data_IF_441834570390
#
_entry.id   IF_441834570390
#
_cell.length_a   1.000
_cell.length_b   1.000
_cell.length_c   1.000
_cell.angle_alpha   90.00
_cell.angle_beta   90.00
_cell.angle_gamma   90.00
#
_symmetry.space_group_name_H-M   'P 1'
#
loop_
_entity.id
_entity.type
_entity.pdbx_description
1 polymer ?
#
# COMPACT_ATOMS: atom_id res chain seq x y z
N UNK A 1 -28.17 0.01 2.87
CA UNK A 1 -27.20 -1.78 2.97
C UNK A 1 -26.43 -1.53 3.17
N UNK A 2 -25.87 -2.71 4.30
CA UNK A 2 -24.51 -3.18 4.63
C UNK A 2 -23.52 -3.22 3.64
N UNK A 3 -24.41 -4.31 2.50
CA UNK A 3 -23.04 -5.13 1.60
C UNK A 3 -22.49 -3.47 0.81
N UNK A 4 -21.79 -3.03 0.75
CA UNK A 4 -20.97 -2.64 -0.50
C UNK A 4 -20.97 -3.09 -1.76
N UNK A 5 -21.62 -2.11 -2.47
CA UNK A 5 -21.48 -1.82 -4.34
C UNK A 5 -20.11 -1.53 -4.71
N UNK A 6 -19.22 -2.10 -5.04
CA UNK A 6 -18.17 -1.85 -5.56
C UNK A 6 -17.86 -0.96 -7.07
N UNK A 7 -18.98 -1.82 -7.79
CA UNK A 7 -18.60 -0.57 -8.70
C UNK A 7 -19.72 0.99 -8.62
N UNK A 8 -19.73 0.89 -7.46
CA UNK A 8 -20.47 2.33 -7.58
C UNK A 8 -19.43 3.23 -6.58
N UNK A 9 -18.04 2.29 -6.30
CA UNK A 9 -17.29 3.42 -5.23
C UNK A 9 -16.29 3.45 -6.68
N UNK A 10 -15.85 4.75 -6.68
CA UNK A 10 -14.75 5.20 -7.96
C UNK A 10 -13.38 4.36 -7.63
N UNK A 11 -12.68 4.09 -8.38
CA UNK A 11 -11.39 3.03 -9.21
C UNK A 11 -10.39 4.31 -9.47
N UNK A 12 -9.26 4.05 -8.64
CA UNK A 12 -8.31 5.44 -9.21
C UNK A 12 -6.56 5.15 -8.85
N UNK A 13 -5.98 5.33 -9.92
CA UNK A 13 -4.72 5.15 -9.57
C UNK A 13 -3.72 6.41 -9.06
N UNK A 14 -4.62 7.25 -8.36
CA UNK A 14 -3.29 8.36 -7.81
C UNK A 14 -2.46 8.07 -6.89
N UNK A 15 -1.60 9.06 -6.50
CA UNK A 15 -0.67 8.64 -6.01
C UNK A 15 0.27 9.98 -5.23
N UNK A 16 0.60 10.21 -4.21
CA UNK A 16 1.60 10.98 -3.84
C UNK A 16 2.95 11.29 -4.45
N UNK A 17 3.51 9.65 -4.65
CA UNK A 17 4.79 9.81 -4.94
C UNK A 17 5.24 11.00 -5.90
N UNK A 18 6.30 11.56 -5.89
CA UNK A 18 6.70 12.08 -6.96
C UNK A 18 7.37 11.33 -8.35
N UNK A 19 7.81 11.83 -9.10
CA UNK A 19 8.69 10.87 -9.89
C UNK A 19 10.29 10.69 -9.58
N UNK A 20 10.95 9.34 -9.79
CA UNK A 20 10.33 8.31 -10.06
C UNK A 20 9.92 7.50 -9.58
N UNK A 21 9.64 7.77 -8.41
CA UNK A 21 9.29 6.53 -7.38
C UNK A 21 7.51 6.46 -7.40
N UNK A 22 7.30 7.66 -8.23
CA UNK A 22 5.79 7.00 -9.17
C UNK A 22 5.25 6.54 -9.98
N UNK A 23 6.59 6.11 -10.81
CA UNK A 23 6.52 5.16 -11.99
C UNK A 23 6.11 3.23 -11.76
N UNK A 24 6.32 2.88 -10.41
CA UNK A 24 6.18 1.20 -9.70
C UNK A 24 4.87 1.53 -9.67
N UNK A 25 4.12 2.38 -9.20
CA UNK A 25 2.71 2.37 -8.72
C UNK A 25 1.46 2.70 -9.74
N UNK A 26 1.92 2.92 -11.08
CA UNK A 26 0.61 3.40 -12.12
C UNK A 26 -0.36 2.26 -12.09
N UNK A 27 0.12 1.44 -12.48
CA UNK A 27 -0.76 0.07 -12.82
C UNK A 27 -0.97 -0.62 -11.22
N UNK A 28 -1.08 0.58 -9.92
CA UNK A 28 -1.89 0.38 -8.88
C UNK A 28 -3.52 0.95 -9.03
N UNK A 29 -4.40 0.15 -8.74
CA UNK A 29 -5.81 0.37 -8.85
C UNK A 29 -6.24 0.53 -7.49
N UNK A 30 -7.03 1.45 -7.18
CA UNK A 30 -7.85 0.92 -5.79
C UNK A 30 -9.08 1.74 -5.65
N UNK A 31 -10.14 1.31 -4.50
CA UNK A 31 -11.21 1.62 -4.17
C UNK A 31 -11.13 2.05 -2.78
N UNK A 32 -11.02 3.18 -2.36
CA UNK A 32 -11.47 3.70 -0.44
C UNK A 32 -12.69 3.48 0.00
N UNK A 33 -12.62 2.25 0.56
CA UNK A 33 -14.04 1.46 1.13
C UNK A 33 -14.11 2.37 2.32
N UNK A 34 -13.40 2.54 3.21
CA UNK A 34 -13.54 3.22 4.45
C UNK A 34 -14.67 4.42 4.39
N UNK A 35 -14.18 5.51 3.77
CA UNK A 35 -15.13 6.98 3.46
C UNK A 35 -16.13 6.36 2.88
N UNK A 36 -16.29 5.29 1.57
CA UNK A 36 -17.63 5.15 0.87
C UNK A 36 -18.60 4.24 2.26
N UNK A 37 -18.34 3.87 3.30
CA UNK A 37 -18.90 3.36 4.24
C UNK A 37 -19.06 3.86 5.37
N UNK A 38 -19.04 4.98 5.42
CA UNK A 38 -18.60 5.76 7.15
C UNK A 38 -17.81 5.33 7.72
N UNK A 39 -17.02 4.37 7.41
CA UNK A 39 -15.70 3.98 8.57
C UNK A 39 -14.48 5.16 8.76
N UNK A 40 -14.43 5.13 9.58
CA UNK A 40 -13.52 6.14 10.35
C UNK A 40 -12.33 5.65 11.28
N UNK A 41 -12.33 4.84 12.10
CA UNK A 41 -11.42 4.25 12.77
C UNK A 41 -10.21 4.23 12.40
N UNK A 42 -10.56 3.19 10.89
CA UNK A 42 -9.37 2.61 10.32
C UNK A 42 -9.65 3.02 8.88
N UNK A 43 -8.43 2.47 7.47
CA UNK A 43 -8.92 3.08 6.63
C UNK A 43 -8.48 1.43 5.58
N UNK A 44 -9.76 1.20 4.54
CA UNK A 44 -9.64 0.12 4.23
C UNK A 44 -9.89 0.30 2.24
N UNK A 45 -9.12 -0.61 2.13
CA UNK A 45 -9.56 -0.66 0.08
C UNK A 45 -9.48 -1.83 -0.58
N UNK A 46 -9.84 -1.77 -1.44
CA UNK A 46 -10.09 -2.52 -2.64
C UNK A 46 -8.92 -2.49 -3.63
N UNK A 47 -7.88 -2.97 -3.89
CA UNK A 47 -6.30 -2.81 -4.64
C UNK A 47 -6.27 -3.55 -5.70
N UNK A 48 -6.52 -3.42 -6.91
CA UNK A 48 -5.95 -4.29 -8.00
C UNK A 48 -4.36 -3.83 -8.30
N UNK A 49 -3.37 -4.74 -8.60
CA UNK A 49 -2.05 -4.43 -9.07
C UNK A 49 -2.13 -4.84 -10.32
N UNK A 50 -2.32 -4.41 -11.41
CA UNK A 50 -1.90 -4.53 -12.92
C UNK A 50 -0.26 -5.78 -13.19
N UNK A 51 -0.22 -6.49 -14.01
CA UNK A 51 1.08 -6.62 -13.83
C UNK A 51 2.10 -6.19 -14.24
N UNK A 52 3.49 -6.43 -13.50
CA UNK A 52 4.71 -5.50 -12.94
C UNK A 52 4.32 -4.35 -12.21
N UNK A 53 2.89 -3.93 -11.91
CA UNK A 53 2.75 -2.64 -10.83
C UNK A 53 3.03 -3.55 -8.99
N UNK A 54 3.70 -2.57 -8.39
CA UNK A 54 4.36 -2.09 -7.35
C UNK A 54 2.84 -2.12 -6.07
N UNK A 55 2.62 -2.01 -4.95
CA UNK A 55 1.34 -1.64 -3.89
C UNK A 55 1.91 -0.22 -3.72
N UNK A 56 3.02 -0.30 -3.45
CA UNK A 56 4.13 0.55 -2.69
C UNK A 56 5.69 1.22 -3.18
N UNK A 57 6.25 2.22 -2.81
CA UNK A 57 7.31 1.94 -2.16
C UNK A 57 7.98 1.30 -1.32
N UNK A 58 8.46 0.54 -0.75
CA UNK A 58 8.94 -0.59 0.02
C UNK A 58 9.19 0.28 1.24
N UNK A 59 8.19 0.12 2.41
CA UNK A 59 7.70 1.23 3.41
C UNK A 59 7.96 0.74 4.87
N UNK A 60 7.89 1.13 6.08
CA UNK A 60 7.29 0.99 7.22
C UNK A 60 7.05 2.43 7.85
N UNK A 61 5.57 1.69 8.90
CA UNK A 61 5.23 3.20 9.49
C UNK A 61 5.59 3.01 11.07
N UNK A 62 5.95 4.44 11.38
CA UNK A 62 6.07 4.04 13.00
C UNK A 62 4.66 3.89 13.93
N UNK A 63 3.67 4.35 13.50
CA UNK A 63 2.01 4.40 14.41
C UNK A 63 1.18 4.11 14.02
N UNK A 64 1.28 3.39 12.57
CA UNK A 64 0.12 2.57 12.84
C UNK A 64 0.31 0.80 11.99
N UNK A 65 -0.39 0.25 12.72
CA UNK A 65 -0.55 -0.75 12.05
C UNK A 65 -1.05 -1.03 10.28
N UNK A 66 -0.93 -2.36 9.93
CA UNK A 66 -1.44 -2.44 8.21
C UNK A 66 -1.68 -4.17 8.47
N UNK A 67 -2.47 -4.33 7.52
CA UNK A 67 -2.40 -5.86 7.16
C UNK A 67 -3.23 -5.99 6.10
N UNK A 68 -2.99 -6.50 5.02
CA UNK A 68 -3.35 -7.29 4.32
C UNK A 68 -3.86 -8.61 3.60
N UNK A 69 -4.94 -8.92 2.95
CA UNK A 69 -5.45 -10.10 2.77
C UNK A 69 -6.03 -10.48 1.03
N UNK A 70 -5.35 -11.44 0.60
CA UNK A 70 -5.28 -11.57 -0.49
C UNK A 70 -6.83 -12.11 -1.26
N UNK A 71 -7.10 -11.75 -2.16
CA UNK A 71 -8.77 -12.26 -2.74
C UNK A 71 -8.05 -13.39 -4.05
N UNK A 72 -7.45 -12.71 -5.05
CA UNK A 72 -7.55 -13.47 -6.09
C UNK A 72 -6.04 -12.66 -7.09
N UNK A 73 -5.46 -13.44 -7.69
CA UNK A 73 -3.98 -13.73 -8.14
C UNK A 73 -2.51 -14.12 -7.56
N UNK A 74 -1.81 -13.39 -7.85
CA UNK A 74 -0.45 -13.66 -7.17
C UNK A 74 0.46 -12.41 -6.72
N UNK A 75 0.97 -12.16 -6.00
CA UNK A 75 1.90 -11.39 -5.30
C UNK A 75 2.96 -11.70 -4.82
N UNK A 76 4.33 -10.95 -4.97
CA UNK A 76 5.36 -10.95 -4.08
C UNK A 76 5.39 -10.10 -3.26
N UNK A 77 5.30 -10.81 -2.15
CA UNK A 77 5.82 -9.73 -0.61
C UNK A 77 7.44 -9.14 -0.72
N UNK A 78 7.40 -8.22 -0.67
CA UNK A 78 9.34 -8.45 0.17
C UNK A 78 9.34 -7.40 1.08
N UNK A 79 10.10 -8.00 1.79
CA UNK A 79 10.31 -7.57 3.04
C UNK A 79 12.11 -7.83 3.43
N UNK A 80 12.54 -7.16 5.02
CA UNK A 80 13.85 -7.21 5.10
C UNK A 80 13.38 -9.21 5.35
N UNK A 81 13.35 -10.22 5.37
CA UNK A 81 13.46 -11.56 5.53
C UNK A 81 13.90 -11.69 3.98
N UNK A 82 13.16 -11.04 2.64
CA UNK A 82 13.29 -11.89 1.82
C UNK A 82 11.84 -11.75 1.16
N UNK A 83 11.68 -12.72 -0.33
CA UNK A 83 10.43 -12.79 -0.54
C UNK A 83 9.94 -13.83 -0.58
N UNK A 84 8.00 -13.58 -0.44
CA UNK A 84 7.49 -14.56 -0.33
C UNK A 84 6.30 -13.97 -1.14
N UNK A 85 5.78 -15.75 -1.65
CA UNK A 85 4.69 -15.62 -2.76
C UNK A 85 3.11 -15.75 -1.85
N UNK A 86 2.25 -14.43 -2.46
CA UNK A 86 0.94 -14.47 -1.52
C UNK A 86 0.09 -14.65 -2.56
N UNK A 87 -0.61 -15.96 -2.22
CA UNK A 87 -1.80 -16.72 -2.88
C UNK A 87 -3.17 -16.49 -2.09
N UNK A 88 -4.29 -16.23 -3.29
CA UNK A 88 -5.69 -15.96 -2.56
C UNK A 88 -5.63 -16.50 -1.09
N UNK A 89 -6.63 -16.10 -0.26
CA UNK A 89 -6.61 -16.33 1.30
C UNK A 89 -5.12 -15.90 2.17
N UNK A 90 -4.07 -15.71 1.64
CA UNK A 90 -3.29 -15.78 2.39
C UNK A 90 -3.53 -14.17 2.80
N UNK A 91 -2.85 -14.30 4.41
CA UNK A 91 -2.59 -12.41 5.09
C UNK A 91 -1.21 -12.39 5.41
N UNK A 92 -1.22 -11.11 5.11
CA UNK A 92 0.33 -10.61 5.55
C UNK A 92 -0.17 -9.23 6.47
N UNK A 93 0.61 -8.98 8.25
CA UNK A 93 0.61 -8.22 8.56
C UNK A 93 1.74 -7.44 8.96
N UNK A 94 1.73 -5.72 8.94
CA UNK A 94 2.85 -5.31 9.38
C UNK A 94 2.65 -4.41 10.79
N UNK A 95 3.14 -4.79 11.81
CA UNK A 95 3.18 -3.93 13.00
C UNK A 95 3.48 -2.52 13.11
N UNK A 96 3.23 -1.79 13.27
CA UNK A 96 3.40 -0.72 13.45
C UNK A 96 5.33 -0.69 14.23
N UNK A 97 6.28 0.17 13.78
CA UNK A 97 7.26 0.69 14.67
C UNK A 97 8.17 -0.88 14.43
N UNK A 98 8.13 -1.38 13.35
CA UNK A 98 8.85 -2.64 13.47
C UNK A 98 10.20 -3.03 12.67
N UNK A 99 9.88 -1.67 11.56
CA UNK A 99 11.75 -1.05 11.26
C UNK A 99 11.36 -2.22 9.85
N UNK A 100 10.95 -3.08 9.93
CA UNK A 100 10.69 -4.56 8.41
C UNK A 100 9.62 -3.18 7.27
N UNK A 101 10.27 -3.05 6.58
CA UNK A 101 10.30 -1.98 4.90
C UNK A 101 9.42 -3.47 4.61
N UNK A 102 8.75 -3.01 4.03
CA UNK A 102 7.10 -3.83 3.20
C UNK A 102 6.54 -3.61 1.49
N UNK A 103 6.60 -4.60 1.01
CA UNK A 103 5.86 -4.03 -0.80
C UNK A 103 5.40 -5.52 -1.19
N UNK A 104 3.83 -5.17 -1.76
CA UNK A 104 3.70 -6.15 -2.88
C UNK A 104 3.91 -5.81 -4.24
N UNK A 105 4.29 -7.07 -4.85
CA UNK A 105 4.97 -6.86 -6.35
C UNK A 105 3.79 -7.48 -7.56
N UNK A 106 3.04 -7.19 -7.89
CA UNK A 106 2.20 -8.68 -8.97
C UNK A 106 3.99 -8.41 -10.50
N UNK A 107 4.25 -9.46 -10.11
CA UNK A 107 5.43 -10.26 -10.69
C UNK A 107 4.96 -11.00 -11.96
N UNK A 108 3.23 -11.42 -11.92
CA UNK A 108 2.43 -12.44 -12.58
C UNK A 108 2.14 -11.75 -14.14
N UNK A 109 1.61 -12.29 -14.85
CA UNK A 109 0.88 -11.86 -16.21
C UNK A 109 -0.47 -11.49 -16.34
N UNK A 110 -1.08 -11.80 -14.60
CA UNK A 110 -2.86 -11.39 -14.66
C UNK A 110 -2.54 -9.84 -13.55
N UNK A 111 -3.75 -9.74 -13.28
CA UNK A 111 -4.31 -8.49 -12.33
C UNK A 111 -3.88 -9.66 -11.24
N UNK A 112 -4.03 -8.99 -9.58
CA UNK A 112 -4.21 -9.83 -8.23
C UNK A 112 -4.84 -8.61 -7.78
N UNK A 113 -5.69 -8.90 -6.57
CA UNK A 113 -6.65 -8.49 -5.82
C UNK A 113 -6.61 -8.45 -4.52
N UNK A 114 -6.47 -7.78 -3.51
CA UNK A 114 -6.13 -7.47 -2.15
C UNK A 114 -6.85 -6.44 -1.70
N UNK A 115 -7.46 -7.05 -0.46
CA UNK A 115 -8.13 -5.72 0.82
C UNK A 115 -6.78 -5.58 1.73
N UNK A 116 -6.24 -3.84 1.84
CA UNK A 116 -5.28 -4.13 3.06
C UNK A 116 -6.46 -2.35 3.26
N UNK A 117 -6.08 -3.20 4.81
CA UNK A 117 -6.25 -2.29 6.11
C UNK A 117 -5.14 -1.89 7.13
N UNK A 118 -5.78 -0.64 7.33
CA UNK A 118 -4.70 0.51 8.00
C UNK A 118 -5.04 1.64 8.35
N UNK A 119 -4.80 2.08 9.66
CA UNK A 119 -4.87 3.56 10.22
C UNK A 119 -4.51 4.49 9.42
N UNK A 120 -5.51 5.61 8.94
CA UNK A 120 -4.44 6.58 8.13
C UNK A 120 -3.55 7.54 8.60
N UNK A 121 -2.11 7.60 8.01
CA UNK A 121 -0.85 7.74 8.25
C UNK A 121 -1.17 9.27 9.24
N UNK A 122 -0.65 9.29 10.76
CA UNK A 122 -0.31 10.35 11.07
C UNK A 122 0.78 10.49 11.65
N UNK A 123 2.03 9.51 11.53
CA UNK A 123 2.79 9.26 12.03
C UNK A 123 3.64 9.45 10.74
N UNK A 124 5.79 9.53 10.88
CA UNK A 124 6.30 9.29 9.82
C UNK A 124 6.25 7.83 9.39
N UNK A 125 6.82 8.12 7.85
CA UNK A 125 6.52 6.42 7.11
C UNK A 125 7.80 6.88 6.36
N UNK A 126 8.78 5.82 6.47
CA UNK A 126 10.79 5.21 6.14
C UNK A 126 10.50 4.36 4.80
N UNK A 127 11.25 4.64 4.10
CA UNK A 127 11.50 4.15 2.64
C UNK A 127 13.17 3.55 2.80
N UNK A 128 13.60 2.38 3.52
CA UNK A 128 14.64 1.98 3.40
C UNK A 128 15.27 1.84 1.71
N UNK A 129 14.96 1.82 0.85
CA UNK A 129 15.79 0.94 0.24
C UNK A 129 15.55 2.77 -1.24
N UNK A 130 15.24 3.96 -0.50
CA UNK A 130 15.14 5.29 -1.82
C UNK A 130 15.32 6.37 -0.74
N UNK A 131 16.05 7.75 -1.38
CA UNK A 131 16.25 8.62 -1.03
C UNK A 131 14.77 9.50 -0.34
N UNK A 132 14.21 9.13 0.22
CA UNK A 132 12.88 9.67 0.30
C UNK A 132 12.20 8.83 1.92
N UNK A 133 11.43 10.18 2.23
CA UNK A 133 10.96 10.03 3.64
C UNK A 133 9.69 10.63 3.53
N UNK A 134 8.62 10.24 4.65
CA UNK A 134 6.97 10.99 4.79
C UNK A 134 7.46 11.43 6.29
N UNK A 135 7.38 12.75 6.17
CA UNK A 135 7.13 12.87 7.81
C UNK A 135 5.81 13.93 7.98
N UNK A 136 5.13 13.59 9.06
CA UNK A 136 3.75 13.28 9.57
C UNK A 136 3.75 14.82 9.69
N UNK A 137 2.86 15.10 8.65
CA UNK A 137 2.16 16.46 8.40
C UNK A 137 3.11 17.58 7.23
N UNK A 138 3.96 17.06 6.79
CA UNK A 138 4.77 17.68 5.66
C UNK A 138 5.14 17.14 4.40
N UNK A 139 4.82 16.11 4.28
CA UNK A 139 4.80 15.23 2.97
C UNK A 139 6.15 14.53 2.69
N UNK A 140 5.87 14.22 1.93
CA UNK A 140 7.57 13.83 1.06
C UNK A 140 8.85 14.48 0.86
N UNK A 141 10.29 14.17 1.41
CA UNK A 141 11.28 14.74 1.54
C UNK A 141 12.29 13.78 0.94
N UNK A 142 13.40 14.59 0.97
CA UNK A 142 14.75 13.24 0.89
C UNK A 142 14.92 13.02 2.40
N UNK A 143 15.62 12.08 2.71
CA UNK A 143 16.17 11.86 4.13
C UNK A 143 16.68 12.81 4.95
N UNK A 144 17.64 14.14 4.50
CA UNK A 144 18.36 14.86 4.78
C UNK A 144 17.59 15.96 5.49
N UNK A 145 15.82 15.97 5.00
CA UNK A 145 15.00 16.84 5.01
C UNK A 145 15.25 17.67 3.70
N UNK A 146 15.58 17.12 2.59
CA UNK A 146 15.57 18.49 1.39
C UNK A 146 14.67 18.33 0.53
N UNK A 147 14.74 18.97 -0.38
CA UNK A 147 13.27 18.95 -1.28
C UNK A 147 13.44 17.50 -2.80
N UNK A 148 12.45 17.26 -2.91
CA UNK A 148 12.53 16.12 -3.71
C UNK A 148 12.71 16.77 -5.57
#
# INVERSE_FOLDING_TARGET
MPKLDLDTIPQTNATGYPKPYSDVVQGRWYRRLAPASGISDFGFSHVTLKPGAWSSQRHWHEGEDEFVVMLSGEAVLVDDGGETIMRPGDVAAFPKGDGNGHVLQNRSDMDCVFIAVGRPAETDCHYPDIDMHLAAGEGFRRKDGGTL
#
